data_IF_755937393448
#
_entry.id   IF_755937393448
#
_cell.length_a   1.000
_cell.length_b   1.000
_cell.length_c   1.000
_cell.angle_alpha   90.00
_cell.angle_beta   90.00
_cell.angle_gamma   90.00
#
_symmetry.space_group_name_H-M   'P 1'
#
loop_
_entity.id
_entity.type
_entity.pdbx_description
1 polymer ?
#
# COMPACT_ATOMS: atom_id res chain seq x y z
N UNK A 1 -8.52 16.32 -7.34
CA UNK A 1 -6.96 15.80 -7.86
C UNK A 1 -6.94 14.91 -8.90
N UNK A 2 -7.35 15.52 -10.21
CA UNK A 2 -7.19 15.34 -11.42
C UNK A 2 -5.75 14.64 -11.83
N UNK A 3 -5.28 13.34 -12.48
CA UNK A 3 -4.37 13.29 -12.43
C UNK A 3 -3.10 12.97 -11.77
N UNK A 4 -3.21 11.74 -10.72
CA UNK A 4 -1.70 11.40 -9.87
C UNK A 4 -1.05 10.87 -11.03
N UNK A 5 -0.16 10.95 -10.96
CA UNK A 5 1.28 10.16 -11.83
C UNK A 5 2.00 9.58 -10.51
N UNK A 6 2.12 8.38 -10.36
CA UNK A 6 2.36 7.07 -11.36
C UNK A 6 1.19 6.26 -10.64
N UNK A 7 0.53 6.40 -10.65
CA UNK A 7 -1.08 5.51 -10.70
C UNK A 7 -0.80 4.31 -11.62
N UNK A 8 -0.77 3.24 -11.76
CA UNK A 8 -0.68 2.54 -12.83
C UNK A 8 -2.56 2.86 -13.21
N UNK A 9 -2.62 3.54 -14.03
CA UNK A 9 -4.29 3.93 -14.40
C UNK A 9 -4.72 3.52 -15.41
N UNK A 10 -5.56 2.41 -16.31
CA UNK A 10 -6.40 2.11 -15.31
C UNK A 10 -6.34 0.52 -14.74
N UNK A 11 -6.28 0.87 -13.12
CA UNK A 11 -6.33 -0.66 -12.30
C UNK A 11 -7.33 -1.59 -12.52
N UNK A 12 -7.43 -2.54 -12.99
CA UNK A 12 -8.68 -3.55 -13.44
C UNK A 12 -8.57 -4.44 -12.05
N UNK A 13 -9.61 -3.60 -11.04
CA UNK A 13 -10.48 -4.37 -9.81
C UNK A 13 -11.75 -5.39 -10.00
N UNK A 14 -11.77 -6.61 -9.83
CA UNK A 14 -12.90 -7.16 -9.42
C UNK A 14 -13.84 -6.43 -8.61
N UNK A 15 -15.07 -5.97 -8.84
CA UNK A 15 -15.82 -5.10 -8.27
C UNK A 15 -17.36 -6.00 -8.56
N UNK A 16 -17.64 -6.89 -9.39
CA UNK A 16 -19.42 -7.16 -9.59
C UNK A 16 -18.86 -8.57 -9.60
N UNK A 17 -19.71 -9.43 -9.24
CA UNK A 17 -19.48 -11.00 -9.15
C UNK A 17 -20.95 -11.47 -8.96
N UNK A 18 -21.16 -12.37 -9.14
CA UNK A 18 -22.26 -13.15 -8.82
C UNK A 18 -22.04 -14.00 -7.36
N UNK A 19 -22.81 -13.77 -6.01
CA UNK A 19 -22.14 -14.10 -4.58
C UNK A 19 -22.48 -15.54 -4.70
N UNK A 20 -22.71 -16.47 -5.32
CA UNK A 20 -22.96 -17.82 -5.29
C UNK A 20 -21.63 -18.60 -5.75
N UNK A 21 -21.10 -17.97 -6.69
CA UNK A 21 -19.89 -17.93 -7.06
C UNK A 21 -19.00 -17.88 -6.79
N UNK A 22 -18.86 -16.86 -5.33
CA UNK A 22 -17.77 -16.49 -4.25
C UNK A 22 -17.12 -17.49 -3.40
N UNK A 23 -15.96 -18.01 -3.71
CA UNK A 23 -15.40 -18.63 -2.52
C UNK A 23 -14.59 -17.91 -1.74
N UNK A 24 -14.88 -17.71 -0.02
CA UNK A 24 -14.14 -16.42 0.18
C UNK A 24 -12.87 -17.77 0.75
N UNK A 25 -11.80 -17.71 0.52
CA UNK A 25 -10.34 -17.84 0.70
C UNK A 25 -9.66 -16.79 0.73
N UNK A 26 -9.89 -15.67 1.80
CA UNK A 26 -8.56 -15.21 1.75
C UNK A 26 -8.15 -15.04 3.25
N UNK A 27 -7.08 -15.02 3.82
CA UNK A 27 -6.23 -15.02 4.78
C UNK A 27 -5.34 -13.51 5.40
N UNK A 28 -5.37 -12.61 4.00
CA UNK A 28 -4.87 -11.44 4.15
C UNK A 28 -5.43 -10.31 4.59
N UNK A 29 -4.99 -9.99 5.87
CA UNK A 29 -5.40 -8.77 6.82
C UNK A 29 -5.35 -7.06 6.02
N UNK A 30 -5.01 -7.31 5.15
CA UNK A 30 -4.37 -6.27 4.26
C UNK A 30 -5.40 -6.08 2.57
N UNK A 31 -4.88 -7.02 2.15
CA UNK A 31 -5.67 -6.86 0.34
C UNK A 31 -6.44 -8.56 0.51
N UNK A 32 -8.03 -8.57 0.73
CA UNK A 32 -8.92 -9.41 0.05
C UNK A 32 -8.80 -9.57 -1.36
N UNK A 33 -7.91 -10.96 -1.47
CA UNK A 33 -7.91 -11.03 -3.17
C UNK A 33 -9.25 -11.96 -3.21
N UNK A 34 -9.95 -12.08 -4.18
CA UNK A 34 -11.75 -12.74 -4.83
C UNK A 34 -10.10 -14.16 -5.75
N UNK A 35 -10.89 -14.76 -5.17
CA UNK A 35 -10.52 -16.33 -5.59
C UNK A 35 -11.20 -16.60 -6.72
N UNK A 36 -10.84 -16.30 -8.22
CA UNK A 36 -12.08 -16.07 -9.34
C UNK A 36 -11.23 -17.82 -10.20
N UNK A 37 -11.53 -18.78 -9.26
CA UNK A 37 -11.44 -19.95 -10.36
C UNK A 37 -12.16 -20.34 -11.19
N UNK A 38 -11.24 -20.57 -12.41
CA UNK A 38 -12.34 -20.93 -13.67
C UNK A 38 -13.41 -19.30 -13.85
N UNK A 39 -13.50 -17.86 -13.37
CA UNK A 39 -14.52 -17.06 -13.57
C UNK A 39 -14.24 -16.55 -15.13
N UNK A 40 -15.37 -16.42 -15.83
CA UNK A 40 -15.14 -15.51 -16.66
C UNK A 40 -15.09 -14.03 -16.70
N UNK A 41 -13.92 -13.44 -16.79
CA UNK A 41 -14.03 -11.65 -16.15
C UNK A 41 -14.04 -10.85 -17.36
N UNK A 42 -14.89 -10.26 -17.15
CA UNK A 42 -15.18 -8.78 -18.42
C UNK A 42 -14.91 -8.02 -18.00
N UNK A 43 -14.48 -6.67 -18.52
CA UNK A 43 -13.85 -5.44 -18.27
C UNK A 43 -15.78 -4.46 -18.45
N UNK A 44 -15.43 -3.71 -17.55
CA UNK A 44 -16.25 -2.14 -18.01
C UNK A 44 -15.51 -1.53 -18.24
N UNK A 45 -15.94 -0.96 -19.35
CA UNK A 45 -15.32 0.26 -20.40
C UNK A 45 -15.43 2.04 -19.11
N UNK A 46 -16.58 1.85 -18.50
CA UNK A 46 -16.99 2.95 -17.42
C UNK A 46 -15.87 2.76 -16.27
N UNK A 47 -15.18 4.19 -15.98
CA UNK A 47 -14.49 4.43 -14.70
C UNK A 47 -14.69 4.05 -13.29
N UNK A 48 -14.80 3.11 -12.26
CA UNK A 48 -14.76 4.06 -10.92
C UNK A 48 -14.06 4.69 -10.23
N UNK A 49 -14.39 6.18 -10.27
CA UNK A 49 -14.30 6.54 -9.37
C UNK A 49 -13.51 6.59 -7.83
N UNK A 50 -12.60 6.38 -7.39
CA UNK A 50 -12.21 6.04 -5.55
C UNK A 50 -11.56 7.21 -5.54
N UNK A 51 -12.24 7.66 -4.59
CA UNK A 51 -11.32 8.94 -3.15
C UNK A 51 -11.25 8.18 -1.95
N UNK A 52 -9.96 8.10 -2.20
CA UNK A 52 -9.28 7.09 -1.15
C UNK A 52 -9.06 8.12 0.25
N UNK A 53 -8.92 9.74 0.06
CA UNK A 53 -8.71 10.24 1.30
C UNK A 53 -9.31 11.88 1.15
N UNK A 54 -9.55 12.17 1.53
CA UNK A 54 -10.12 13.59 1.26
C UNK A 54 -9.25 14.89 1.73
N UNK A 55 -8.39 14.37 2.74
CA UNK A 55 -7.95 15.22 3.69
C UNK A 55 -6.42 14.62 3.59
N UNK A 56 -5.66 15.58 4.05
CA UNK A 56 -3.69 15.23 4.71
C UNK A 56 -4.13 14.10 5.80
N UNK A 57 -5.13 14.48 6.91
CA UNK A 57 -4.99 14.39 8.19
C UNK A 57 -5.64 13.07 7.78
N UNK A 58 -6.55 12.30 6.98
CA UNK A 58 -7.16 11.24 6.26
C UNK A 58 -6.08 9.79 6.72
N UNK A 59 -5.38 10.99 5.33
CA UNK A 59 -4.53 10.08 4.43
C UNK A 59 -3.25 9.63 5.87
N UNK A 60 -2.89 10.23 6.97
CA UNK A 60 -1.87 10.33 7.86
C UNK A 60 -2.47 9.40 9.17
N UNK A 61 -3.45 9.29 9.28
CA UNK A 61 -4.26 9.08 10.51
C UNK A 61 -4.21 6.74 9.67
N UNK A 62 -4.67 6.59 8.28
CA UNK A 62 -4.13 5.44 8.23
C UNK A 62 -2.92 4.52 8.33
N UNK A 63 -1.68 5.76 8.39
CA UNK A 63 -0.52 4.93 8.49
C UNK A 63 -0.25 4.09 9.30
N UNK A 64 -0.44 4.37 10.39
CA UNK A 64 -0.26 3.81 11.94
C UNK A 64 -0.74 2.21 11.68
N UNK A 65 -2.12 2.03 11.43
CA UNK A 65 -2.78 0.93 11.14
C UNK A 65 -2.00 0.12 9.87
N UNK A 66 -2.00 0.59 8.80
CA UNK A 66 -1.56 -0.12 7.68
C UNK A 66 -0.17 -0.72 7.95
N UNK A 67 0.67 0.20 8.46
CA UNK A 67 2.31 -0.14 8.71
C UNK A 67 2.21 -1.22 9.90
N UNK A 68 1.45 -0.92 10.60
CA UNK A 68 1.03 -1.98 11.63
C UNK A 68 1.16 -3.82 11.30
N UNK A 69 -0.15 -3.65 10.50
CA UNK A 69 -0.80 -4.77 9.83
C UNK A 69 0.56 -5.54 8.94
N UNK A 70 1.43 -4.43 7.64
CA UNK A 70 2.38 -5.23 7.11
C UNK A 70 3.36 -5.58 7.86
N UNK A 71 3.67 -4.76 8.75
CA UNK A 71 5.19 -5.48 9.87
C UNK A 71 4.37 -6.44 10.20
N UNK A 72 3.66 -6.97 10.80
CA UNK A 72 2.95 -8.09 11.08
C UNK A 72 2.97 -9.22 10.10
N UNK A 73 2.65 -9.15 9.50
CA UNK A 73 2.09 -9.94 7.49
C UNK A 73 3.76 -10.71 7.18
N UNK A 74 4.45 -9.24 7.62
CA UNK A 74 5.99 -9.27 7.38
C UNK A 74 6.53 -10.63 8.15
N UNK A 75 6.51 -10.59 9.64
CA UNK A 75 7.21 -10.49 10.67
C UNK A 75 6.62 -12.68 10.12
N UNK A 76 4.99 -12.47 10.49
CA UNK A 76 4.50 -13.96 9.79
C UNK A 76 5.22 -14.76 8.63
N UNK A 77 5.51 -13.89 7.59
CA UNK A 77 6.58 -14.75 7.01
C UNK A 77 7.84 -14.69 6.87
N UNK A 78 8.85 -14.43 8.26
CA UNK A 78 9.78 -14.57 8.47
C UNK A 78 10.79 -13.42 7.73
N UNK A 79 10.41 -12.60 7.10
CA UNK A 79 10.49 -11.77 6.19
C UNK A 79 12.28 -10.55 7.37
N UNK A 80 13.42 -10.54 6.77
CA UNK A 80 14.42 -9.95 7.69
C UNK A 80 14.12 -8.58 7.63
N UNK A 81 14.28 -7.51 8.54
CA UNK A 81 14.65 -6.78 8.79
C UNK A 81 15.95 -6.17 9.52
N UNK A 82 16.48 -4.91 8.53
CA UNK A 82 18.03 -4.34 8.02
C UNK A 82 17.87 -3.38 8.78
N UNK A 83 19.30 -2.63 8.76
CA UNK A 83 19.44 -1.24 9.12
C UNK A 83 18.92 -0.56 7.65
N UNK A 84 19.97 -0.91 6.52
CA UNK A 84 19.75 -0.57 5.37
C UNK A 84 18.28 -1.08 4.87
N UNK A 85 17.65 -1.57 5.36
CA UNK A 85 16.04 -1.72 5.05
C UNK A 85 15.32 -0.49 5.48
N UNK A 86 15.58 0.07 6.75
CA UNK A 86 15.16 1.01 7.37
C UNK A 86 15.28 2.22 6.90
N UNK A 87 16.86 2.62 6.04
CA UNK A 87 16.75 4.01 6.42
C UNK A 87 17.40 4.14 4.95
N UNK A 88 17.87 3.62 3.90
CA UNK A 88 17.79 3.45 2.60
C UNK A 88 17.09 3.11 1.83
N UNK A 89 16.05 2.09 2.43
CA UNK A 89 15.40 1.76 1.30
C UNK A 89 13.95 2.85 1.31
N UNK A 90 13.61 3.82 1.89
CA UNK A 90 12.24 4.64 1.95
C UNK A 90 13.25 5.49 0.91
N UNK A 91 13.99 5.75 0.62
CA UNK A 91 14.38 6.69 0.28
C UNK A 91 14.87 6.80 -1.38
N UNK A 92 15.02 4.80 -1.44
CA UNK A 92 15.16 4.37 -3.03
C UNK A 92 13.68 3.93 -3.33
N UNK A 93 12.70 4.30 -2.54
CA UNK A 93 11.21 4.08 -2.92
C UNK A 93 10.85 5.27 -3.44
N UNK A 94 10.92 6.03 -2.85
CA UNK A 94 10.85 7.48 -2.80
C UNK A 94 11.36 8.11 -3.94
N UNK A 95 12.68 7.98 -4.29
CA UNK A 95 13.41 8.39 -5.83
C UNK A 95 12.58 7.66 -6.63
N UNK A 96 12.41 6.59 -6.68
CA UNK A 96 11.67 6.06 -8.05
C UNK A 96 10.31 6.15 -8.09
N UNK A 97 10.00 6.22 -7.10
CA UNK A 97 8.16 7.06 -7.22
C UNK A 97 8.12 8.38 -7.78
N UNK A 98 8.89 9.19 -7.10
CA UNK A 98 9.19 10.56 -7.70
C UNK A 98 9.99 10.99 -9.07
N UNK A 99 10.83 10.15 -9.36
CA UNK A 99 11.65 10.41 -10.61
C UNK A 99 11.11 9.64 -11.51
N UNK A 100 10.75 8.23 -11.64
CA UNK A 100 10.59 7.42 -12.62
C UNK A 100 9.79 7.17 -13.04
N UNK A 101 8.29 7.65 -12.02
CA UNK A 101 6.83 7.16 -12.01
C UNK A 101 6.66 9.13 -11.95
N UNK A 102 7.17 9.85 -12.33
CA UNK A 102 6.99 11.06 -12.89
C UNK A 102 5.98 12.21 -11.87
N UNK A 103 6.15 11.41 -10.40
CA UNK A 103 5.52 11.97 -8.78
C UNK A 103 5.85 13.77 -9.43
N UNK A 104 7.25 14.39 -9.41
CA UNK A 104 7.72 15.53 -9.23
C UNK A 104 6.71 16.41 -10.00
N UNK A 105 6.10 15.91 -11.24
CA UNK A 105 4.46 16.59 -12.29
C UNK A 105 3.60 16.99 -11.52
N UNK A 106 3.05 16.34 -9.93
CA UNK A 106 2.10 16.55 -9.65
C UNK A 106 2.08 17.78 -8.81
N UNK A 107 3.20 18.50 -8.52
CA UNK A 107 3.76 19.47 -7.46
C UNK A 107 3.82 19.50 -6.22
N UNK A 108 2.74 19.92 -5.43
CA UNK A 108 2.78 19.96 -4.01
C UNK A 108 2.11 18.53 -3.38
N UNK A 109 0.53 18.02 -4.27
CA UNK A 109 0.24 16.85 -3.64
C UNK A 109 1.07 15.52 -4.32
N UNK A 110 2.00 15.92 -5.44
CA UNK A 110 2.85 14.73 -5.54
C UNK A 110 3.80 14.55 -4.07
N UNK A 111 4.64 15.69 -3.99
CA UNK A 111 5.62 15.45 -2.75
C UNK A 111 5.02 14.92 -1.56
N UNK A 112 3.82 15.54 -1.02
CA UNK A 112 3.00 15.22 0.38
C UNK A 112 2.96 13.61 0.16
N UNK A 113 2.30 13.06 -1.52
CA UNK A 113 1.90 11.67 -1.64
C UNK A 113 3.41 10.77 -1.27
N UNK A 114 4.62 11.33 -2.09
CA UNK A 114 5.51 10.83 -2.30
C UNK A 114 6.72 10.87 -0.92
N UNK A 115 6.22 11.69 0.25
CA UNK A 115 6.95 11.53 1.44
C UNK A 115 5.84 10.52 2.42
N UNK A 116 4.36 10.83 2.30
CA UNK A 116 3.96 9.45 2.48
C UNK A 116 4.12 8.28 2.32
N UNK A 117 4.66 8.06 0.80
CA UNK A 117 4.94 6.57 0.77
C UNK A 117 6.17 6.35 1.25
N UNK A 118 7.37 7.45 1.66
CA UNK A 118 8.71 6.94 2.10
C UNK A 118 8.07 6.85 3.82
N UNK A 119 7.44 7.71 4.67
CA UNK A 119 7.23 7.50 5.77
C UNK A 119 6.69 6.06 6.31
N UNK A 120 5.75 5.53 4.98
CA UNK A 120 5.03 4.51 5.20
C UNK A 120 6.08 3.01 4.83
N UNK A 121 7.02 3.27 4.16
CA UNK A 121 7.93 2.09 4.24
C UNK A 121 8.85 2.61 5.31
N UNK A 122 9.55 3.54 5.84
CA UNK A 122 10.16 3.46 6.73
C UNK A 122 9.73 3.24 8.33
N UNK A 123 8.36 3.12 8.33
CA UNK A 123 7.06 2.67 9.98
C UNK A 123 7.14 1.36 9.32
N UNK A 124 7.18 1.17 8.00
CA UNK A 124 6.25 -0.60 8.15
C UNK A 124 8.15 -1.82 8.99
N UNK A 125 9.40 -1.14 8.39
CA UNK A 125 10.42 -1.92 8.59
C UNK A 125 10.88 -1.48 10.02
N UNK A 126 10.95 -0.61 10.67
CA UNK A 126 11.37 -0.14 11.61
C UNK A 126 10.43 -1.11 13.08
N UNK A 127 9.06 -1.20 12.67
CA UNK A 127 8.15 -1.93 13.41
C UNK A 127 8.83 -3.25 13.15
N UNK A 128 8.63 -4.17 11.56
CA UNK A 128 9.31 -4.95 11.50
C UNK A 128 10.41 -5.48 12.78
N UNK A 129 11.60 -4.44 12.62
CA UNK A 129 12.82 -4.57 13.43
C UNK A 129 12.67 -4.74 14.85
N UNK A 130 11.42 -4.55 15.45
CA UNK A 130 11.17 -4.05 17.01
C UNK A 130 10.40 -6.12 17.13
N UNK A 131 9.43 -5.84 16.07
CA UNK A 131 8.47 -7.53 16.22
C UNK A 131 9.77 -8.18 16.14
N UNK A 132 10.73 -8.49 15.54
CA UNK A 132 11.66 -9.57 15.07
C UNK A 132 12.52 -9.22 16.04
N UNK A 133 12.66 -8.73 17.08
CA UNK A 133 14.00 -8.42 18.85
C UNK A 133 13.16 -8.71 19.41
N UNK A 134 11.57 -8.85 19.53
CA UNK A 134 11.08 -9.00 21.20
C UNK A 134 10.91 -7.55 21.72
N UNK A 135 11.30 -6.81 21.13
CA UNK A 135 11.27 -5.49 21.78
C UNK A 135 9.93 -4.75 22.08
N UNK A 136 9.28 -4.05 22.79
CA UNK A 136 7.80 -3.17 22.46
C UNK A 136 8.10 -2.26 21.77
N UNK A 137 7.01 -1.70 21.15
CA UNK A 137 7.58 -0.65 20.28
C UNK A 137 7.29 0.86 20.91
N UNK A 138 7.30 0.59 22.06
CA UNK A 138 7.10 1.74 23.48
C UNK A 138 8.38 1.66 24.05
N UNK A 139 9.22 2.30 24.46
CA UNK A 139 10.33 3.05 25.27
C UNK A 139 10.18 4.06 25.27
#
# INVERSE_FOLDING_TARGET
>A
MRNFYPVKTPEFIVRLFQRERLSHRGSRIIHEQLQLDGAKISALDEPLLHYSCDSIDDLYAKIGLYTKLAAEDMQAKGEPSSWLKIYAYPWLIWARWHLLYGGWRDGAPGRILGKYVRDTVYLKYIKLKYLNTGKPETA
#
